data_IF_961934158011
#
_entry.id   IF_961934158011
#
_cell.length_a   1.000
_cell.length_b   1.000
_cell.length_c   1.000
_cell.angle_alpha   90.00
_cell.angle_beta   90.00
_cell.angle_gamma   90.00
#
_symmetry.space_group_name_H-M   'P 1'
#
loop_
_entity.id
_entity.type
_entity.pdbx_description
1 polymer ?
#
# COMPACT_ATOMS: atom_id res chain seq x y z
N UNK A 1 -11.86 -7.81 8.51
CA UNK A 1 -10.76 -7.23 8.65
C UNK A 1 -11.12 -5.50 8.53
N UNK A 2 -11.53 -5.34 7.15
CA UNK A 2 -11.81 -4.02 6.74
C UNK A 2 -13.16 -3.30 6.73
N UNK A 3 -13.73 -4.17 7.99
CA UNK A 3 -15.31 -3.84 8.39
C UNK A 3 -15.07 -2.49 8.98
N UNK A 4 -14.55 -1.36 9.34
CA UNK A 4 -14.41 -0.48 10.15
C UNK A 4 -14.49 0.70 8.78
N UNK A 5 -13.94 0.02 7.51
CA UNK A 5 -13.87 1.26 6.43
C UNK A 5 -15.64 1.77 6.16
N UNK A 6 -15.96 3.04 6.02
CA UNK A 6 -17.23 3.31 6.24
C UNK A 6 -17.29 3.58 4.79
N UNK A 7 -18.34 2.88 3.94
CA UNK A 7 -18.91 3.30 2.50
C UNK A 7 -17.42 1.85 2.19
N UNK A 8 -16.81 1.24 2.19
CA UNK A 8 -16.40 -0.11 1.78
C UNK A 8 -16.79 -0.94 0.94
N UNK A 9 -17.30 -0.91 -0.42
CA UNK A 9 -18.10 -1.94 -1.14
C UNK A 9 -17.32 -3.72 -0.68
N UNK A 10 -18.09 -4.94 -0.28
CA UNK A 10 -17.90 -6.09 -0.14
C UNK A 10 -16.47 -6.66 -0.93
N UNK A 11 -16.99 -6.13 -2.25
CA UNK A 11 -16.03 -6.68 -3.47
C UNK A 11 -14.72 -5.65 -3.29
N UNK A 12 -14.64 -4.74 -2.40
CA UNK A 12 -13.23 -3.88 -2.27
C UNK A 12 -12.56 -4.28 -1.59
N UNK A 13 -13.47 -4.86 0.01
CA UNK A 13 -13.27 -5.33 1.06
C UNK A 13 -12.44 -6.38 0.84
N UNK A 14 -12.75 -7.74 -0.29
CA UNK A 14 -12.65 -8.73 -0.25
C UNK A 14 -10.71 -8.46 -1.38
N UNK A 15 -10.90 -7.60 -2.43
CA UNK A 15 -9.95 -7.56 -3.23
C UNK A 15 -8.77 -6.87 -2.09
N UNK A 16 -9.31 -6.05 -1.01
CA UNK A 16 -8.06 -5.84 -0.06
C UNK A 16 -7.38 -6.86 1.13
N UNK A 17 -8.28 -7.69 1.14
CA UNK A 17 -8.21 -8.95 1.93
C UNK A 17 -6.88 -9.49 1.39
N UNK A 18 -7.32 -10.14 -0.01
CA UNK A 18 -7.07 -10.91 -0.99
C UNK A 18 -5.33 -10.28 -0.93
N UNK A 19 -5.21 -8.94 -1.29
CA UNK A 19 -3.64 -8.42 -1.16
C UNK A 19 -2.83 -8.34 0.10
N UNK A 20 -3.54 -8.33 1.26
CA UNK A 20 -2.70 -8.75 2.34
C UNK A 20 -2.18 -10.35 2.22
N UNK A 21 -3.35 -11.19 1.51
CA UNK A 21 -2.74 -12.46 1.61
C UNK A 21 -1.36 -12.71 0.78
N UNK A 22 -1.47 -11.96 -0.37
CA UNK A 22 -0.32 -11.99 -0.93
C UNK A 22 1.12 -11.12 -0.32
N UNK A 23 0.75 -10.43 -0.26
CA UNK A 23 1.76 -9.54 0.38
C UNK A 23 2.50 -9.99 1.87
N UNK A 24 1.50 -11.10 2.75
CA UNK A 24 2.61 -11.78 3.63
C UNK A 24 3.77 -12.41 3.34
N UNK A 25 3.86 -13.00 2.49
CA UNK A 25 4.66 -13.62 2.09
C UNK A 25 5.88 -12.91 1.57
N UNK A 26 5.47 -12.23 0.79
CA UNK A 26 6.62 -10.66 0.60
C UNK A 26 7.15 -10.12 1.87
N UNK A 27 6.65 -9.93 2.74
CA UNK A 27 6.69 -9.34 3.80
C UNK A 27 7.57 -10.10 4.84
N UNK A 28 7.76 -11.13 4.20
CA UNK A 28 8.43 -12.22 5.42
C UNK A 28 9.53 -12.30 4.77
N UNK A 29 9.56 -12.50 3.42
CA UNK A 29 10.87 -12.81 2.75
C UNK A 29 11.66 -11.47 1.97
N UNK A 30 11.05 -10.18 1.85
CA UNK A 30 11.85 -9.01 1.23
C UNK A 30 11.52 -7.75 2.10
N UNK A 31 10.38 -8.07 3.12
CA UNK A 31 10.28 -6.71 3.75
C UNK A 31 9.25 -5.61 3.50
N UNK A 32 9.51 -4.35 4.59
CA UNK A 32 8.24 -3.29 3.68
C UNK A 32 8.32 -3.08 2.92
N UNK A 33 9.61 -2.82 2.25
CA UNK A 33 9.84 -1.64 0.90
C UNK A 33 9.03 -2.60 -0.75
N UNK A 34 9.19 -4.33 -0.06
CA UNK A 34 9.29 -4.74 -0.86
C UNK A 34 7.97 -5.01 -1.26
N UNK A 35 6.95 -5.10 -0.01
CA UNK A 35 5.54 -4.80 -0.27
C UNK A 35 5.06 -3.49 -0.44
N UNK A 36 5.76 -2.85 -0.63
CA UNK A 36 5.38 -0.91 -1.23
C UNK A 36 5.28 -1.24 -2.63
N UNK A 37 6.50 -1.67 -3.12
CA UNK A 37 6.59 -1.99 -4.36
C UNK A 37 5.67 -2.79 -5.06
N UNK A 38 5.91 -4.53 -4.56
CA UNK A 38 4.40 -5.04 -5.46
C UNK A 38 2.85 -4.02 -5.39
N UNK A 39 2.52 -3.44 -4.01
CA UNK A 39 1.35 -2.89 -4.26
C UNK A 39 1.22 -1.57 -5.48
N UNK A 40 2.53 -1.00 -5.06
CA UNK A 40 2.72 0.36 -6.48
C UNK A 40 2.65 -0.06 -7.67
N UNK A 41 3.14 -1.59 -7.85
CA UNK A 41 3.29 -1.92 -9.43
C UNK A 41 1.60 -3.11 -9.68
N UNK A 42 0.54 -3.05 -8.51
CA UNK A 42 -0.53 -3.46 -8.91
C UNK A 42 -1.60 -2.11 -9.35
N UNK A 43 -0.93 -0.66 -9.53
CA UNK A 43 -1.78 0.44 -9.01
C UNK A 43 -2.90 0.19 -7.89
N UNK A 44 -2.17 0.17 -6.53
CA UNK A 44 -2.83 0.16 -5.47
C UNK A 44 -2.69 1.91 -4.92
N UNK A 45 -3.61 2.42 -5.05
CA UNK A 45 -3.62 3.82 -4.52
C UNK A 45 -3.35 4.11 -3.12
N UNK A 46 -2.62 5.42 -2.24
CA UNK A 46 -1.97 5.35 -1.06
C UNK A 46 -2.82 4.67 0.23
N UNK A 47 -4.36 5.38 0.01
CA UNK A 47 -5.00 4.78 1.14
C UNK A 47 -5.21 3.50 1.44
N UNK A 48 -5.61 2.61 0.12
CA UNK A 48 -5.24 1.38 -0.13
C UNK A 48 -4.48 0.37 0.60
N UNK A 49 -3.30 1.06 0.17
CA UNK A 49 -2.01 1.11 0.49
C UNK A 49 -1.41 1.17 2.26
N UNK A 50 -2.40 2.37 2.88
CA UNK A 50 -1.81 2.00 4.09
C UNK A 50 -3.00 1.27 5.01
N UNK A 51 -4.21 0.93 4.21
CA UNK A 51 -5.04 0.29 4.78
C UNK A 51 -4.09 -1.44 4.74
N UNK A 52 -3.78 -1.89 3.97
CA UNK A 52 -3.03 -3.14 3.60
C UNK A 52 -1.70 -3.12 4.75
N UNK A 53 -1.26 -1.94 4.80
CA UNK A 53 0.30 -2.45 5.42
C UNK A 53 0.21 -2.24 6.80
N UNK A 54 -1.32 -1.72 7.30
CA UNK A 54 -1.91 -1.84 8.67
C UNK A 54 -2.18 -2.73 9.10
N UNK A 55 -2.94 -3.74 8.21
CA UNK A 55 -3.19 -4.70 8.35
C UNK A 55 -2.40 -5.99 8.24
N UNK A 56 -1.44 -6.11 7.63
CA UNK A 56 -0.09 -7.15 7.75
C UNK A 56 0.59 -6.49 8.88
N UNK A 57 0.66 -5.40 9.70
CA UNK A 57 1.26 -5.12 10.88
C UNK A 57 0.58 -5.50 12.38
N UNK A 58 -0.95 -5.85 11.85
CA UNK A 58 -1.66 -6.11 12.87
C UNK A 58 -2.29 -4.73 13.06
N UNK A 59 -4.02 -5.10 12.74
CA UNK A 59 -4.80 -3.54 12.75
C UNK A 59 -4.55 -2.84 14.25
N UNK A 60 -4.57 -3.59 15.45
CA UNK A 60 -4.92 -3.83 16.65
C UNK A 60 -3.97 -3.22 17.35
N UNK A 61 -2.76 -3.70 16.82
CA UNK A 61 -1.13 -3.12 17.43
C UNK A 61 -0.80 -2.28 16.75
N UNK A 62 -1.12 -1.97 15.55
CA UNK A 62 -0.61 -0.47 14.39
C UNK A 62 -1.27 0.42 14.69
N UNK A 63 -0.60 1.84 15.22
CA UNK A 63 -1.29 3.13 14.90
C UNK A 63 -1.98 3.46 13.75
N UNK A 64 -2.67 4.15 12.78
CA UNK A 64 -3.11 4.12 11.62
C UNK A 64 -1.69 5.29 11.22
N UNK A 65 -1.21 6.13 12.09
CA UNK A 65 0.23 6.84 11.98
C UNK A 65 1.04 6.18 11.30
N UNK A 66 1.32 5.09 12.18
CA UNK A 66 2.72 4.29 11.58
C UNK A 66 2.51 3.35 10.11
N UNK A 67 1.39 3.67 10.05
CA UNK A 67 1.31 2.81 8.64
C UNK A 67 1.18 4.05 7.68
N UNK A 68 0.69 5.30 7.77
CA UNK A 68 0.88 6.45 7.29
C UNK A 68 2.33 6.70 6.50
N UNK A 69 3.56 6.69 7.85
CA UNK A 69 4.39 7.28 7.97
C UNK A 69 5.14 6.07 6.86
N UNK A 70 5.32 4.93 7.16
CA UNK A 70 5.56 3.71 6.47
C UNK A 70 5.32 4.06 5.18
N UNK A 71 4.15 4.08 4.19
CA UNK A 71 3.60 4.27 3.01
C UNK A 71 4.28 5.68 2.32
N UNK A 72 4.36 6.59 3.44
CA UNK A 72 4.92 8.07 3.13
C UNK A 72 6.24 7.83 2.63
N UNK A 73 6.88 7.45 3.71
CA UNK A 73 8.45 7.32 3.40
C UNK A 73 9.33 5.91 2.38
N UNK A 74 8.00 5.36 1.79
CA UNK A 74 8.57 4.30 1.01
C UNK A 74 8.94 4.99 -0.80
N UNK A 75 10.45 4.92 -0.80
CA UNK A 75 11.18 4.86 -2.21
C UNK A 75 10.49 4.58 -2.98
N UNK A 76 10.19 3.15 -2.79
CA UNK A 76 9.57 2.36 -4.03
C UNK A 76 7.64 3.51 -4.41
N UNK A 77 7.26 3.80 -3.50
CA UNK A 77 6.14 4.87 -3.98
C UNK A 77 6.11 6.07 -4.31
N UNK A 78 7.45 6.60 -4.35
CA UNK A 78 8.04 7.98 -4.57
C UNK A 78 8.87 7.86 -6.28
N UNK A 79 9.18 6.50 -6.64
CA UNK A 79 9.28 6.61 -7.97
C UNK A 79 8.51 6.69 -8.73
N UNK A 80 7.47 5.37 -8.07
CA UNK A 80 6.30 5.84 -9.01
C UNK A 80 5.15 6.92 -9.42
N UNK A 81 5.80 7.79 -8.64
CA UNK A 81 5.40 9.64 -8.98
C UNK A 81 6.09 10.24 -9.71
N UNK A 82 7.39 9.84 -9.46
CA UNK A 82 8.40 10.37 -10.31
C UNK A 82 8.65 10.30 -11.92
N UNK A 83 7.84 9.38 -12.58
CA UNK A 83 7.75 9.14 -13.81
C UNK A 83 6.97 9.51 -14.96
N UNK A 84 6.04 11.02 -13.91
CA UNK A 84 5.08 11.69 -15.07
C UNK A 84 5.99 13.04 -15.10
N UNK A 85 7.03 13.41 -15.15
CA UNK A 85 7.39 14.33 -15.20
C UNK A 85 8.82 14.86 -16.75
N UNK A 86 8.88 13.79 -16.75
CA UNK A 86 9.63 13.87 -18.28
C UNK A 86 8.88 14.14 -19.84
N UNK A 87 8.26 14.72 -19.84
CA UNK A 87 8.27 15.11 -21.23
C UNK A 87 7.22 16.65 -21.54
N UNK A 88 7.63 17.49 -21.12
CA UNK A 88 7.59 18.99 -21.04
C UNK A 88 9.45 19.63 -20.88
N UNK A 89 10.06 19.77 -21.66
CA UNK A 89 10.91 20.87 -21.97
C UNK A 89 11.68 20.82 -23.31
N UNK A 90 11.28 21.22 -24.23
CA UNK A 90 12.00 21.08 -25.00
C UNK A 90 11.22 21.49 -26.87
N UNK A 91 10.80 22.51 -26.94
CA UNK A 91 10.31 23.47 -28.38
C UNK A 91 10.53 24.80 -27.57
#
# INVERSE_FOLDING_TARGET
>A
MFDHFSGLRPEQAARWVALVEQCRPVLENDGMEAVQAFLAERGTGTIEAIAITRALLGNAETPLRVAIDIVATSAARQQVQGNDQAEVDGA
#
